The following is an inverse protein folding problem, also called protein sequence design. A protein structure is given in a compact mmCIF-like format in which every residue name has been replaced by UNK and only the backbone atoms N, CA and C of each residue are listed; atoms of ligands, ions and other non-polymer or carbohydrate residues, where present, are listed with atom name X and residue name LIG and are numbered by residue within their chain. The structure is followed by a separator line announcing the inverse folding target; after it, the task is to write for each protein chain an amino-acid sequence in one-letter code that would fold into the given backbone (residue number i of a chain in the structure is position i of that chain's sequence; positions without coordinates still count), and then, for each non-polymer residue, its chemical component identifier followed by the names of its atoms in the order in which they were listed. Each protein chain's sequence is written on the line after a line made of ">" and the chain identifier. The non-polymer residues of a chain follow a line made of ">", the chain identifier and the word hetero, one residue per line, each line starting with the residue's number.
data_IF_905736063136
#
_entry.id   IF_905736063136
#
_cell.length_a   1.000
_cell.length_b   1.000
_cell.length_c   1.000
_cell.angle_alpha   90.00
_cell.angle_beta   90.00
_cell.angle_gamma   90.00
#
_symmetry.space_group_name_H-M   'P 1'
#
loop_
_entity.id
_entity.type
_entity.pdbx_description
1 polymer ?
#
# COMPACT_ATOMS: atom_id res chain seq x y z
N UNK A 1 -7.17 -15.61 -11.57
CA UNK A 1 -5.68 -15.28 -11.50
C UNK A 1 -5.39 -14.09 -11.75
N UNK A 2 -5.08 -13.27 -10.76
CA UNK A 2 -4.80 -11.52 -10.34
C UNK A 2 -3.86 -11.81 -10.68
N UNK A 3 -3.51 -10.28 -11.89
CA UNK A 3 -2.41 -9.77 -12.04
C UNK A 3 -1.13 -10.14 -10.79
N UNK A 4 0.05 -9.75 -11.32
CA UNK A 4 1.19 -9.32 -10.21
C UNK A 4 0.79 -8.36 -9.05
N UNK A 5 0.46 -7.11 -9.47
CA UNK A 5 -0.25 -5.76 -9.50
C UNK A 5 -0.86 -6.05 -7.97
N UNK A 6 -2.00 -6.34 -8.57
CA UNK A 6 -3.23 -7.06 -7.76
C UNK A 6 -3.45 -7.51 -6.48
N UNK A 7 -2.40 -9.06 -6.91
CA UNK A 7 -1.09 -9.75 -6.06
C UNK A 7 -0.80 -9.10 -4.49
N UNK A 8 0.16 -8.03 -5.39
CA UNK A 8 0.49 -7.61 -4.18
C UNK A 8 -0.54 -6.73 -3.64
N UNK A 9 -1.40 -6.05 -3.93
CA UNK A 9 -2.14 -4.70 -3.40
C UNK A 9 -2.94 -6.26 -2.13
N UNK A 10 -3.59 -7.12 -2.59
CA UNK A 10 -4.20 -8.20 -1.98
C UNK A 10 -3.75 -8.38 -0.94
N UNK A 11 -2.14 -9.09 -1.41
CA UNK A 11 -1.59 -9.45 0.24
C UNK A 11 -0.94 -8.07 1.38
N UNK A 12 -0.87 -6.76 0.36
CA UNK A 12 -0.47 -6.08 1.27
C UNK A 12 -1.22 -5.58 2.40
N UNK A 13 -2.65 -5.80 2.46
CA UNK A 13 -4.02 -5.90 3.08
C UNK A 13 -3.97 -7.34 4.30
N UNK A 14 -3.37 -7.81 4.18
CA UNK A 14 -3.54 -9.52 4.47
C UNK A 14 -3.66 -9.46 6.33
N UNK A 15 -2.76 -8.57 6.83
CA UNK A 15 -2.89 -8.41 8.55
C UNK A 15 -3.63 -7.57 9.25
N UNK A 16 -4.36 -6.68 8.65
CA UNK A 16 -5.03 -5.48 9.21
C UNK A 16 -5.73 -4.55 8.37
N UNK A 17 -6.73 -3.93 9.19
CA UNK A 17 -7.21 -2.45 8.37
C UNK A 17 -5.78 -1.84 7.57
N UNK A 18 -5.99 -1.74 6.61
CA UNK A 18 -4.57 -0.84 5.76
C UNK A 18 -5.12 0.23 5.36
N UNK A 19 -4.69 1.49 5.60
CA UNK A 19 -4.63 2.98 4.91
C UNK A 19 -3.83 2.40 3.36
N UNK A 20 -4.83 3.40 2.42
CA UNK A 20 -4.01 3.48 0.99
C UNK A 20 -2.26 3.63 1.08
N UNK A 21 -1.72 4.34 2.12
CA UNK A 21 -0.44 4.34 2.10
C UNK A 21 0.05 3.00 1.82
N UNK A 22 -0.20 1.68 2.25
CA UNK A 22 0.35 0.83 2.36
C UNK A 22 0.38 -0.23 1.22
N UNK A 23 -0.35 0.02 0.59
CA UNK A 23 -0.84 -0.82 -0.78
C UNK A 23 0.20 -0.33 -1.91
N UNK A 24 -0.34 0.96 -1.52
CA UNK A 24 0.61 1.89 -2.74
C UNK A 24 2.42 1.75 -2.44
N UNK A 25 2.62 1.39 -1.35
CA UNK A 25 4.38 1.19 -0.67
C UNK A 25 4.33 0.28 -0.84
N UNK A 26 3.72 -1.04 -0.79
CA UNK A 26 4.11 -2.11 -1.42
C UNK A 26 4.68 -2.33 -2.87
N UNK A 27 3.53 -1.85 -3.77
CA UNK A 27 3.86 -1.23 -5.32
C UNK A 27 4.99 -0.67 -5.71
N UNK A 28 4.74 0.26 -4.54
CA UNK A 28 6.27 1.62 -5.55
C UNK A 28 7.53 1.13 -4.93
N UNK A 29 8.00 0.64 -3.13
CA UNK A 29 8.92 0.45 -3.09
C UNK A 29 8.96 -0.67 -1.75
N UNK A 30 8.20 -1.87 -2.18
CA UNK A 30 8.65 -3.30 -1.28
C UNK A 30 7.78 -3.19 -0.24
N UNK A 31 7.21 -2.72 0.68
CA UNK A 31 6.59 -2.30 1.34
C UNK A 31 7.15 -1.67 2.55
N UNK A 32 8.06 -0.65 2.21
CA UNK A 32 9.52 -0.10 2.66
C UNK A 32 8.30 0.79 3.75
N UNK A 33 7.91 1.39 4.84
CA UNK A 33 7.68 2.34 5.11
C UNK A 33 8.74 3.35 5.31
N UNK A 34 8.89 4.46 5.43
CA UNK A 34 9.23 5.55 5.06
C UNK A 34 9.02 6.74 5.83
N UNK A 35 9.89 7.13 7.46
CA UNK A 35 9.47 8.82 8.15
C UNK A 35 10.30 9.92 7.76
N UNK A 36 10.13 10.43 7.94
CA UNK A 36 10.35 12.14 6.98
C UNK A 36 12.05 12.26 7.82
N UNK A 37 12.36 11.67 9.20
CA UNK A 37 13.45 11.66 10.08
C UNK A 37 14.21 10.36 9.33
N UNK A 38 13.72 9.49 8.52
CA UNK A 38 14.87 8.94 7.80
C UNK A 38 15.03 9.13 6.49
N UNK A 39 14.02 9.55 5.88
CA UNK A 39 14.64 10.63 4.58
C UNK A 39 15.48 11.70 4.26
N UNK A 40 15.34 12.84 5.38
CA UNK A 40 16.58 13.47 5.87
C UNK A 40 17.88 12.97 6.15
N UNK A 41 18.25 12.16 6.47
CA UNK A 41 18.86 10.83 7.17
C UNK A 41 19.80 10.44 5.47
N UNK A 42 18.63 9.81 4.78
CA UNK A 42 19.21 9.32 3.21
C UNK A 42 19.26 10.72 2.13
N UNK A 43 18.24 12.00 2.19
CA UNK A 43 19.33 12.90 2.03
C UNK A 43 20.80 13.62 2.03
N UNK A 44 20.68 13.45 3.98
CA UNK A 44 22.26 14.05 4.39
C UNK A 44 22.93 13.00 4.31
N UNK A 45 23.05 12.01 3.89
CA UNK A 45 24.08 10.88 3.84
C UNK A 45 24.22 10.87 2.12
N UNK A 46 23.61 11.29 1.46
CA UNK A 46 23.53 11.39 0.24
C UNK A 46 24.23 12.60 -0.06
N UNK A 47 24.30 13.99 0.23
CA UNK A 47 24.95 14.73 0.68
C UNK A 47 26.07 15.28 1.03
N UNK A 48 26.66 14.39 1.78
CA UNK A 48 27.53 14.18 2.74
C UNK A 48 27.42 14.85 4.25
N UNK A 49 26.83 15.23 4.31
CA UNK A 49 25.98 15.83 5.55
C UNK A 49 25.99 14.85 6.64
N UNK A 50 26.64 15.11 7.78
CA UNK A 50 26.43 13.92 8.87
C UNK A 50 24.98 14.35 10.21
N UNK A 51 24.02 14.02 9.64
CA UNK A 51 22.55 13.67 10.65
C UNK A 51 22.97 12.49 11.58
N UNK A 52 23.07 12.87 12.72
CA UNK A 52 23.27 11.76 13.48
C UNK A 52 22.03 11.09 14.19
N UNK A 53 20.86 10.19 13.94
CA UNK A 53 19.81 9.74 14.55
C UNK A 53 20.19 8.06 14.56
N UNK A 54 19.37 7.87 15.88
CA UNK A 54 19.35 6.04 15.65
C UNK A 54 18.89 5.43 14.72
N UNK A 55 19.25 4.25 13.98
CA UNK A 55 18.66 3.34 12.96
C UNK A 55 16.83 2.50 13.11
N UNK A 56 16.56 3.50 12.65
CA UNK A 56 14.98 2.28 12.48
C UNK A 56 15.38 1.24 11.08
N UNK A 57 15.57 -0.13 12.08
CA UNK A 57 16.07 -1.59 11.00
C UNK A 57 15.29 -1.54 9.11
N UNK A 58 15.83 -0.65 8.84
CA UNK A 58 15.48 -1.54 7.24
C UNK A 58 16.53 -0.92 6.04
N UNK A 59 17.16 -1.37 5.12
CA UNK A 59 18.48 -1.77 4.30
C UNK A 59 17.87 -0.55 3.60
N UNK A 60 18.59 0.93 3.68
CA UNK A 60 18.38 1.98 3.00
C UNK A 60 19.56 1.96 1.63
N UNK A 61 19.13 0.81 0.94
CA UNK A 61 20.01 0.90 -0.38
C UNK A 61 19.16 1.43 -2.38
N UNK A 62 18.80 1.88 -1.74
CA UNK A 62 18.59 2.84 -3.38
C UNK A 62 17.56 4.23 -3.70
N UNK A 63 17.51 4.35 -4.55
CA UNK A 63 16.49 5.96 -5.32
C UNK A 63 15.13 5.38 -4.93
N UNK A 64 14.80 4.91 -4.14
CA UNK A 64 13.18 4.87 -4.33
C UNK A 64 12.14 5.63 -4.87
N UNK A 65 12.01 4.91 -6.23
CA UNK A 65 10.98 5.86 -7.46
C UNK A 65 9.60 5.08 -7.17
N UNK A 66 8.42 6.22 -7.54
CA UNK A 66 7.43 6.35 -7.23
C UNK A 66 7.15 5.25 -8.98
N UNK A 67 6.84 4.09 -9.34
CA UNK A 67 6.81 4.03 -10.74
C UNK A 67 5.41 3.35 -11.26
N UNK A 68 4.72 3.08 -10.29
CA UNK A 68 2.92 3.42 -10.68
C UNK A 68 2.24 4.30 -9.86
N UNK A 69 1.35 5.31 -11.05
CA UNK A 69 0.48 6.32 -10.09
C UNK A 69 -0.42 5.98 -9.06
N UNK A 70 -0.73 6.40 -8.02
CA UNK A 70 -1.84 6.53 -7.43
C UNK A 70 -3.05 5.89 -7.96
N UNK A 71 -3.48 6.17 -8.44
CA UNK A 71 -4.69 6.24 -9.38
C UNK A 71 -4.74 4.37 -9.99
N UNK A 72 -4.12 4.43 -10.43
CA UNK A 72 -3.74 2.88 -11.03
C UNK A 72 -3.96 1.94 -9.91
N UNK A 73 -3.35 2.16 -8.81
CA UNK A 73 -3.23 1.48 -7.35
C UNK A 73 -4.82 1.41 -7.11
N UNK A 74 -5.44 2.36 -6.77
CA UNK A 74 -6.72 2.84 -6.54
C UNK A 74 -7.87 1.84 -7.49
N UNK A 75 -7.44 1.99 -8.71
CA UNK A 75 -8.17 0.93 -9.78
C UNK A 75 -7.93 -0.05 -9.88
N UNK A 76 -6.87 -1.03 -9.12
CA UNK A 76 -6.72 -2.34 -8.76
C UNK A 76 -7.53 -2.66 -7.60
N UNK A 77 -7.52 -1.61 -6.25
CA UNK A 77 -8.34 -2.19 -5.48
C UNK A 77 -9.71 -1.98 -5.54
N UNK A 78 -10.58 -1.47 -6.36
CA UNK A 78 -11.60 -1.13 -6.65
C UNK A 78 -12.20 -2.92 -7.40
N UNK A 79 -11.07 -3.06 -8.38
CA UNK A 79 -11.41 -4.21 -8.84
C UNK A 79 -11.16 -5.67 -8.14
N UNK A 80 -10.62 -5.57 -7.25
CA UNK A 80 -10.05 -6.63 -5.85
C UNK A 80 -12.02 -6.45 -4.72
N UNK A 81 -12.16 -5.22 -4.95
CA UNK A 81 -13.64 -5.12 -3.83
C UNK A 81 -14.42 -5.89 -4.39
N UNK A 82 -14.59 -5.43 -6.06
CA UNK A 82 -15.63 -5.77 -7.03
C UNK A 82 -15.62 -7.44 -6.87
N UNK A 83 -14.84 -8.32 -7.09
CA UNK A 83 -14.30 -9.65 -7.11
C UNK A 83 -14.26 -10.46 -5.72
N UNK A 84 -15.30 -9.17 -4.38
CA UNK A 84 -15.28 -9.82 -3.43
C UNK A 84 -13.81 -10.41 -2.49
N UNK A 85 -12.75 -10.29 -2.86
CA UNK A 85 -11.47 -10.18 -2.38
C UNK A 85 -10.99 -9.05 -1.50
N UNK A 86 -11.15 -8.14 -1.80
CA UNK A 86 -10.81 -6.84 -0.45
C UNK A 86 -11.94 -6.49 0.16
N UNK A 87 -11.79 -5.87 1.18
CA UNK A 87 -12.99 -5.23 1.49
C UNK A 87 -12.50 -4.21 1.75
N UNK A 88 -13.55 -3.28 2.01
CA UNK A 88 -13.10 -1.89 2.48
C UNK A 88 -14.11 -0.77 2.97
N UNK A 89 -13.85 0.02 3.95
CA UNK A 89 -14.73 1.06 4.74
C UNK A 89 -13.76 2.26 4.42
N UNK A 90 -15.34 3.47 4.46
CA UNK A 90 -15.27 4.68 4.12
C UNK A 90 -15.40 5.24 5.75
N UNK A 91 -13.75 6.01 5.86
CA UNK A 91 -14.18 6.48 6.84
C UNK A 91 -14.23 8.49 7.70
N UNK A 92 -15.47 8.33 8.26
CA UNK A 92 -16.13 9.80 8.07
C UNK A 92 -15.33 10.64 9.28
N UNK A 93 -15.99 11.49 8.46
CA UNK A 93 -15.46 13.01 9.41
C UNK A 93 -15.17 12.62 11.11
N UNK A 94 -16.40 12.00 11.33
CA UNK A 94 -16.35 11.51 13.02
C UNK A 94 -16.10 10.16 13.30
N UNK A 95 -14.83 9.92 12.35
CA UNK A 95 -14.05 8.69 12.87
C UNK A 95 -15.18 7.14 12.47
N UNK A 96 -16.23 7.21 12.13
CA UNK A 96 -17.18 6.22 11.62
C UNK A 96 -16.70 5.58 10.74
N UNK A 97 -16.84 4.27 10.78
CA UNK A 97 -16.48 3.76 9.93
C UNK A 97 -17.87 2.99 8.29
N UNK A 98 -18.05 2.93 7.62
CA UNK A 98 -19.18 2.95 6.56
C UNK A 98 -18.44 1.64 5.49
N UNK A 99 -19.38 0.26 5.80
CA UNK A 99 -18.48 -0.44 4.30
C UNK A 99 -18.86 -0.16 3.10
N UNK A 100 -17.83 -0.53 2.45
CA UNK A 100 -17.91 -0.33 1.16
C UNK A 100 -18.84 -1.49 0.35
N UNK A 101 -19.66 -1.32 -0.24
CA UNK A 101 -20.56 -2.21 -1.00
C UNK A 101 -20.05 -3.07 -2.11
N UNK A 102 -20.56 -4.03 -2.61
CA UNK A 102 -20.12 -4.76 -3.41
C UNK A 102 -19.86 -4.31 -5.32
N UNK A 103 -20.55 -3.14 -5.29
CA UNK A 103 -20.35 -2.05 -6.55
C UNK A 103 -18.27 -1.47 -6.09
N UNK A 104 -17.97 -1.39 -5.20
CA UNK A 104 -16.53 -1.31 -4.83
C UNK A 104 -16.95 0.54 -4.76
N UNK A 105 -15.29 1.36 -4.47
CA UNK A 105 -15.24 2.30 -4.87
C UNK A 105 -15.55 3.22 -5.89
N UNK A 106 -16.77 4.25 -5.90
CA UNK A 106 -17.17 5.18 -6.77
C UNK A 106 -16.01 6.18 -7.71
N UNK A 107 -16.36 6.65 -9.20
CA UNK A 107 -15.03 6.96 -9.20
C UNK A 107 -14.86 8.29 -9.04
N UNK A 108 -15.89 8.96 -7.76
CA UNK A 108 -14.83 10.55 -7.36
C UNK A 108 -14.32 9.83 -6.07
N UNK A 109 -14.78 8.52 -5.54
CA UNK A 109 -13.87 8.36 -4.46
C UNK A 109 -12.51 7.62 -4.81
N UNK A 110 -12.24 7.05 -6.02
CA UNK A 110 -10.94 6.97 -7.02
C UNK A 110 -10.01 7.97 -7.10
N UNK A 111 -10.55 9.18 -7.81
CA UNK A 111 -9.50 10.21 -8.29
C UNK A 111 -9.39 10.89 -7.00
N UNK A 112 -9.62 10.79 -5.58
CA UNK A 112 -9.01 11.40 -4.49
C UNK A 112 -7.40 10.82 -4.69
N UNK A 113 -6.64 9.77 -5.05
CA UNK A 113 -6.01 9.19 -5.17
C UNK A 113 -4.70 9.68 -6.66
N UNK A 114 -5.37 10.31 -7.32
CA UNK A 114 -5.07 10.51 -8.68
C UNK A 114 -3.71 11.23 -8.75
N UNK A 115 -3.52 12.20 -7.79
CA UNK A 115 -2.36 12.73 -8.04
C UNK A 115 -1.28 12.38 -6.31
N UNK A 116 -1.42 11.03 -6.02
CA UNK A 116 -0.94 10.36 -4.89
C UNK A 116 0.51 9.94 -5.12
N UNK A 117 1.37 10.86 -4.41
CA UNK A 117 2.62 10.27 -4.83
C UNK A 117 3.80 10.11 -3.57
N UNK A 118 3.51 9.96 -2.29
CA UNK A 118 3.74 10.43 -1.11
C UNK A 118 4.88 9.21 -1.11
N UNK A 119 6.50 9.54 -0.53
CA UNK A 119 7.27 8.46 -0.40
C UNK A 119 7.05 8.03 1.06
N UNK A 120 6.54 9.20 2.35
CA UNK A 120 7.29 8.85 3.65
C UNK A 120 5.26 8.55 3.89
N UNK A 121 5.00 8.03 5.00
CA UNK A 121 3.93 7.79 5.77
C UNK A 121 3.61 9.75 6.25
N UNK A 122 4.43 10.17 6.85
CA UNK A 122 4.30 11.33 7.42
C UNK A 122 3.58 12.42 6.15
N UNK A 123 4.00 12.50 5.56
CA UNK A 123 3.78 13.13 4.08
C UNK A 123 2.24 12.53 3.56
N UNK A 124 2.00 11.51 4.09
CA UNK A 124 0.75 10.99 3.19
C UNK A 124 -0.77 11.48 4.87
N UNK A 125 -0.14 11.32 5.69
CA UNK A 125 -0.79 12.23 6.90
C UNK A 125 -0.90 13.30 7.20
N UNK A 126 0.10 13.95 6.10
CA UNK A 126 -0.14 15.68 6.39
C UNK A 126 -1.47 15.81 5.35
N UNK A 127 -1.16 14.90 4.56
CA UNK A 127 -2.35 15.40 3.54
C UNK A 127 -3.21 14.97 3.16
N UNK A 128 -3.48 13.87 3.91
CA UNK A 128 -4.90 12.87 3.78
C UNK A 128 -5.42 12.28 5.10
N UNK A 129 -4.58 12.57 5.98
CA UNK A 129 -4.66 12.26 7.47
C UNK A 129 -4.75 10.82 7.90
N UNK A 130 -5.62 10.06 8.15
CA UNK A 130 -5.47 8.41 8.08
C UNK A 130 -6.19 7.85 6.53
N UNK A 131 -6.68 8.65 5.79
CA UNK A 131 -7.19 8.41 4.36
C UNK A 131 -8.53 8.57 4.57
N UNK A 132 -9.39 8.33 3.72
CA UNK A 132 -10.66 7.90 3.66
C UNK A 132 -11.42 7.10 3.75
N UNK A 133 -10.31 5.73 3.38
CA UNK A 133 -10.49 4.56 3.22
C UNK A 133 -9.23 3.83 3.95
N UNK A 134 -9.83 2.53 4.89
CA UNK A 134 -9.24 0.99 5.73
C UNK A 134 -9.95 0.15 4.52
N UNK A 135 -9.17 -0.62 4.15
CA UNK A 135 -8.48 -2.06 3.30
C UNK A 135 -8.35 -2.94 4.10
N UNK A 136 -8.80 -4.16 4.07
CA UNK A 136 -8.58 -5.67 4.57
C UNK A 136 -8.71 -6.85 3.62
N UNK A 137 -7.89 -7.53 3.42
CA UNK A 137 -8.37 -8.87 3.08
C UNK A 137 -9.72 -9.53 3.42
N UNK A 138 -10.24 -9.79 2.24
CA UNK A 138 -11.66 -10.93 2.07
C UNK A 138 -11.22 -11.93 2.48
N UNK A 139 -11.99 -13.06 3.60
CA UNK A 139 -11.95 -14.27 3.70
C UNK A 139 -11.58 -14.92 2.43
N UNK A 140 -12.11 -14.91 1.33
CA UNK A 140 -11.99 -15.63 -0.30
C UNK A 140 -10.73 -14.75 -0.62
N UNK A 141 -10.26 -13.65 -0.22
CA UNK A 141 -8.93 -12.95 -0.82
C UNK A 141 -7.64 -13.65 -0.25
N UNK A 142 -7.87 -13.74 1.28
CA UNK A 142 -6.81 -15.00 1.79
C UNK A 142 -7.23 -16.24 0.73
N UNK A 143 -8.13 -16.69 0.39
CA UNK A 143 -7.93 -18.30 -0.13
C UNK A 143 -7.39 -18.18 -1.67
N UNK A 144 -7.69 -16.99 -2.34
CA UNK A 144 -6.78 -16.78 -3.54
C UNK A 144 -5.28 -16.60 -3.36
N UNK A 145 -4.79 -16.00 -2.36
CA UNK A 145 -2.99 -15.28 -2.43
C UNK A 145 -2.41 -17.11 -1.91
N UNK A 146 -3.17 -17.98 -1.17
CA UNK A 146 -2.52 -19.20 -1.11
C UNK A 146 -2.59 -20.27 -2.15
N UNK A 147 -3.27 -19.40 -3.61
CA UNK A 147 -3.35 -20.78 -4.42
C UNK A 147 -2.35 -20.85 -5.23
N UNK A 148 -1.64 -21.88 -5.40
CA UNK A 148 -0.65 -22.26 -6.35
C UNK A 148 0.24 -21.89 -7.19
N UNK A 149 -0.57 -21.25 -8.11
CA UNK A 149 -0.21 -20.32 -9.14
C UNK A 149 0.81 -19.24 -8.80
N UNK A 150 0.75 -18.46 -7.24
CA UNK A 150 0.92 -17.40 -7.00
C UNK A 150 2.52 -17.18 -6.46
N UNK A 151 2.98 -18.92 -6.38
CA UNK A 151 4.03 -19.14 -5.81
C UNK A 151 5.10 -18.57 -6.99
N UNK A 152 4.45 -18.91 -8.20
CA UNK A 152 5.79 -17.66 -9.16
C UNK A 152 6.35 -16.39 -8.70
N UNK A 153 4.76 -15.37 -8.14
CA UNK A 153 5.16 -14.27 -8.00
C UNK A 153 6.04 -13.87 -6.90
N UNK A 154 5.66 -14.89 -5.92
CA UNK A 154 6.49 -15.19 -4.51
C UNK A 154 7.68 -14.97 -4.66
N UNK A 155 8.47 -15.99 -5.67
CA UNK A 155 9.82 -16.43 -6.15
C UNK A 155 10.14 -14.77 -7.01
N UNK A 156 9.33 -14.12 -7.90
CA UNK A 156 9.69 -13.81 -8.93
C UNK A 156 10.23 -11.59 -8.02
N UNK A 157 9.54 -11.72 -6.40
CA UNK A 157 9.75 -10.76 -5.73
C UNK A 157 10.24 -11.19 -4.49
N UNK A 158 10.44 -12.64 -4.42
CA UNK A 158 12.04 -12.81 -3.69
C UNK A 158 11.16 -12.67 -1.95
N UNK A 159 9.48 -12.83 -1.73
CA UNK A 159 9.25 -13.12 -0.85
C UNK A 159 9.56 -14.59 -0.25
N UNK A 160 9.28 -14.92 1.26
CA UNK A 160 9.42 -15.92 1.73
C UNK A 160 8.41 -16.81 1.00
N UNK A 161 8.56 -18.20 0.22
CA UNK A 161 7.07 -18.73 -0.06
C UNK A 161 6.48 -19.75 1.66
N UNK A 162 5.46 -18.55 1.48
CA UNK A 162 4.59 -19.15 2.79
C UNK A 162 4.29 -20.35 2.49
N UNK A 163 4.67 -21.26 4.14
CA UNK A 163 4.34 -22.70 4.07
C UNK A 163 2.93 -23.10 4.35
#
# INVERSE_FOLDING_TARGET
>A
MLSKRQYIVLNSCADDWELFYFPFAWINYGGQVFRRTSLHEMVGRRLGLNIHIPPSRYEDKGPWTVSVAGLEVAWDIRILITLGLLSAQRVRADEKREPVGPAGLSKEELFIYRDYHYLTFDDHVEAFGYGPHEFMIAELGLKEIDLPPYREYDKELGWPLSF
#
